data_IF_210712659856
#
_entry.id   IF_210712659856
#
_cell.length_a   1.000
_cell.length_b   1.000
_cell.length_c   1.000
_cell.angle_alpha   90.00
_cell.angle_beta   90.00
_cell.angle_gamma   90.00
#
_symmetry.space_group_name_H-M   'P 1'
#
loop_
_entity.id
_entity.type
_entity.pdbx_description
1 polymer ?
#
# COMPACT_ATOMS: atom_id res chain seq x y z
N UNK A 1 9.53 -7.75 -19.44
CA UNK A 1 9.72 -6.73 -18.88
C UNK A 1 8.94 -5.62 -19.02
N UNK A 2 8.14 -5.36 -18.48
CA UNK A 2 6.43 -4.39 -18.70
C UNK A 2 5.76 -4.25 -17.42
N UNK A 3 5.15 -5.04 -16.61
CA UNK A 3 4.17 -4.40 -15.87
C UNK A 3 5.11 -3.92 -14.67
N UNK A 4 5.91 -4.76 -14.09
CA UNK A 4 6.50 -4.22 -12.60
C UNK A 4 6.93 -2.98 -12.83
N UNK A 5 8.01 -2.91 -13.79
CA UNK A 5 8.40 -1.47 -14.27
C UNK A 5 7.66 0.13 -14.21
N UNK A 6 6.99 -0.60 -15.10
CA UNK A 6 5.18 0.78 -15.21
C UNK A 6 4.77 0.54 -13.58
N UNK A 7 4.70 -0.20 -13.27
CA UNK A 7 3.67 0.01 -11.82
C UNK A 7 4.44 0.60 -10.59
N UNK A 8 5.98 0.06 -10.76
CA UNK A 8 7.03 0.36 -9.40
C UNK A 8 7.50 2.12 -9.62
N UNK A 9 7.38 2.56 -11.15
CA UNK A 9 7.38 3.83 -11.68
C UNK A 9 5.78 5.05 -11.72
N UNK A 10 4.66 4.57 -11.97
CA UNK A 10 3.79 5.04 -11.14
C UNK A 10 3.98 5.16 -9.33
N UNK A 11 3.80 4.68 -8.98
CA UNK A 11 4.13 4.39 -7.40
C UNK A 11 5.01 5.84 -6.96
N UNK A 12 6.37 5.34 -7.43
CA UNK A 12 7.48 6.26 -6.74
C UNK A 12 6.66 7.85 -7.48
N UNK A 13 5.87 7.87 -8.52
CA UNK A 13 5.11 9.18 -9.00
C UNK A 13 4.64 9.85 -8.18
N UNK A 14 3.62 8.61 -7.59
CA UNK A 14 2.68 9.08 -6.58
C UNK A 14 3.05 9.81 -5.07
N UNK A 15 4.20 8.64 -4.84
CA UNK A 15 4.94 9.13 -3.51
C UNK A 15 5.68 10.48 -3.84
N UNK A 16 6.41 10.71 -4.87
CA UNK A 16 7.12 12.13 -5.01
C UNK A 16 6.51 13.20 -5.33
N UNK A 17 5.00 13.03 -5.27
CA UNK A 17 3.83 14.04 -5.40
C UNK A 17 3.20 14.24 -3.66
N UNK A 18 3.04 12.98 -3.31
CA UNK A 18 2.70 12.97 -1.46
C UNK A 18 3.74 13.53 -1.01
N UNK A 19 4.94 13.52 -0.70
CA UNK A 19 5.90 14.06 -0.27
C UNK A 19 6.14 15.72 -0.63
N UNK A 20 5.89 15.82 -1.74
CA UNK A 20 6.15 17.09 -1.89
C UNK A 20 4.62 18.53 -1.61
N UNK A 21 3.95 17.81 -0.83
CA UNK A 21 2.55 18.12 -1.09
C UNK A 21 1.98 17.77 0.30
N UNK A 22 2.96 17.05 1.35
CA UNK A 22 3.13 16.68 2.82
C UNK A 22 2.10 17.78 3.51
N UNK A 23 2.82 18.62 3.78
CA UNK A 23 2.55 20.26 4.38
C UNK A 23 0.84 20.38 4.23
N UNK A 24 0.55 20.25 3.08
CA UNK A 24 -1.23 20.69 2.66
C UNK A 24 -1.89 19.46 3.78
N UNK A 25 -1.52 18.65 3.77
CA UNK A 25 -2.41 17.09 4.99
C UNK A 25 -2.62 18.07 6.38
N UNK A 26 -3.55 17.67 7.22
CA UNK A 26 -3.38 17.91 8.58
C UNK A 26 -2.16 17.22 9.38
N UNK A 27 -1.52 17.70 10.22
CA UNK A 27 -0.99 17.10 11.18
C UNK A 27 -0.70 15.70 11.69
N UNK A 28 -1.93 15.55 12.17
CA UNK A 28 -1.82 14.26 12.98
C UNK A 28 -1.84 13.34 11.41
N UNK A 29 -2.55 13.89 10.17
CA UNK A 29 -2.36 12.59 9.52
C UNK A 29 -0.64 12.36 8.74
N UNK A 30 -0.27 13.53 8.68
CA UNK A 30 1.31 13.54 8.29
C UNK A 30 2.05 12.78 9.48
N UNK A 31 2.04 12.61 10.09
CA UNK A 31 2.96 11.96 11.50
C UNK A 31 2.88 10.41 11.26
N UNK A 32 1.85 10.21 10.27
CA UNK A 32 1.93 8.74 9.61
C UNK A 32 2.60 8.57 8.18
N UNK A 33 2.66 9.49 7.15
CA UNK A 33 3.14 9.41 5.66
C UNK A 33 3.97 8.20 5.65
N UNK A 34 5.21 8.54 6.35
CA UNK A 34 5.96 6.90 6.24
C UNK A 34 5.45 6.10 6.82
N UNK A 35 4.80 5.56 7.43
CA UNK A 35 3.58 4.12 7.41
C UNK A 35 2.48 3.70 6.54
N UNK A 36 2.56 4.75 6.09
CA UNK A 36 1.12 4.81 5.03
C UNK A 36 1.98 4.50 3.44
N UNK A 37 3.08 4.99 3.14
CA UNK A 37 3.72 4.27 1.77
C UNK A 37 4.35 3.34 2.13
N UNK A 38 4.83 2.80 3.72
CA UNK A 38 5.42 1.57 3.73
C UNK A 38 4.46 0.43 3.53
N UNK A 39 3.23 0.31 3.91
CA UNK A 39 2.39 -0.26 3.91
C UNK A 39 1.41 -0.39 2.57
N UNK A 40 1.75 0.42 1.93
CA UNK A 40 1.07 1.07 1.01
C UNK A 40 1.98 -0.12 -0.74
N UNK A 41 3.13 -0.05 -0.15
CA UNK A 41 4.31 0.10 -1.17
C UNK A 41 4.27 -1.81 -1.14
N UNK A 42 4.41 -2.22 0.36
CA UNK A 42 4.47 -3.60 0.11
C UNK A 42 2.81 -4.30 -0.25
N UNK A 43 1.39 -3.82 0.27
CA UNK A 43 0.62 -4.68 -0.57
C UNK A 43 0.47 -4.12 -1.76
N UNK A 44 0.93 -3.07 -2.60
CA UNK A 44 1.24 -3.46 -4.07
C UNK A 44 1.90 -4.39 -4.36
N UNK A 45 3.12 -4.91 -4.10
CA UNK A 45 3.79 -5.50 -4.19
C UNK A 45 3.43 -6.92 -4.16
N UNK A 46 2.72 -6.94 -3.78
CA UNK A 46 2.60 -8.30 -3.03
C UNK A 46 0.82 -9.13 -3.92
N UNK A 47 0.04 -8.16 -4.22
CA UNK A 47 -1.04 -8.00 -5.08
C UNK A 47 -1.03 -9.07 -6.33
N UNK A 48 -0.20 -8.95 -6.98
CA UNK A 48 0.36 -10.22 -7.93
C UNK A 48 0.37 -11.35 -7.30
N UNK A 49 1.38 -11.61 -7.07
CA UNK A 49 0.82 -13.23 -6.52
C UNK A 49 0.38 -13.40 -5.64
N UNK A 50 -0.71 -12.71 -4.82
CA UNK A 50 -1.82 -12.70 -3.60
C UNK A 50 -2.74 -13.18 -4.67
N UNK A 51 -3.12 -12.66 -5.57
CA UNK A 51 -4.18 -12.85 -6.82
C UNK A 51 -4.03 -14.06 -7.47
N UNK A 52 -2.89 -14.63 -7.95
CA UNK A 52 -2.46 -14.89 -9.50
C UNK A 52 -1.66 -16.32 -9.01
N UNK A 53 -0.71 -15.95 -7.72
CA UNK A 53 0.01 -16.93 -7.53
C UNK A 53 1.52 -16.43 -8.73
N UNK A 54 2.75 -17.38 -8.30
CA UNK A 54 4.12 -17.35 -9.57
C UNK A 54 3.52 -17.83 -10.42
N UNK A 55 3.09 -16.95 -11.70
CA UNK A 55 3.08 -17.67 -12.60
C UNK A 55 3.87 -18.33 -14.03
N UNK A 56 5.37 -17.37 -13.60
CA UNK A 56 6.36 -18.15 -14.33
C UNK A 56 6.71 -19.79 -13.77
N UNK A 57 6.41 -19.97 -12.02
CA UNK A 57 7.00 -21.59 -11.93
C UNK A 57 5.67 -22.21 -11.41
N UNK A 58 4.33 -21.83 -11.55
CA UNK A 58 3.23 -22.14 -11.78
C UNK A 58 3.27 -22.53 -10.37
N UNK A 59 3.18 -21.57 -9.39
CA UNK A 59 3.12 -21.99 -7.56
C UNK A 59 1.95 -21.14 -7.55
N UNK A 60 0.75 -21.49 -6.69
CA UNK A 60 -0.68 -21.30 -6.68
C UNK A 60 -0.62 -20.00 -5.42
N UNK A 61 -1.43 -18.81 -5.23
CA UNK A 61 -1.36 -18.32 -3.68
C UNK A 61 -0.97 -19.19 -2.57
N UNK A 62 -1.66 -20.18 -2.40
CA UNK A 62 -1.90 -20.82 -1.16
C UNK A 62 -0.70 -21.51 -0.67
N UNK A 63 0.49 -21.72 -2.09
CA UNK A 63 1.88 -22.22 -1.66
C UNK A 63 3.18 -21.28 -1.41
N UNK A 64 2.38 -19.56 -1.88
CA UNK A 64 3.33 -18.18 -1.40
C UNK A 64 3.02 -17.77 -0.19
N UNK A 65 2.04 -17.51 0.61
CA UNK A 65 1.21 -17.19 1.48
C UNK A 65 0.59 -18.07 2.48
N UNK A 66 1.19 -17.43 3.54
CA UNK A 66 0.88 -17.95 4.84
C UNK A 66 -0.37 -17.49 5.38
N UNK A 67 -1.64 -18.25 6.65
CA UNK A 67 -2.90 -17.72 6.97
C UNK A 67 -2.18 -16.02 7.32
N UNK A 68 -1.11 -16.46 8.47
CA UNK A 68 -0.73 -15.54 9.40
C UNK A 68 0.18 -13.97 8.44
N UNK A 69 0.45 -14.17 6.91
CA UNK A 69 0.35 -13.03 6.18
C UNK A 69 -0.63 -12.67 5.68
N UNK A 70 -2.07 -13.34 5.86
CA UNK A 70 -3.05 -12.89 4.69
C UNK A 70 -4.00 -12.12 6.24
N UNK A 71 -3.30 -12.38 7.34
CA UNK A 71 -4.16 -11.72 8.57
C UNK A 71 -3.66 -10.50 8.46
N UNK A 72 -1.57 -10.12 8.40
CA UNK A 72 -1.00 -9.24 8.49
C UNK A 72 -1.55 -8.09 7.11
N UNK A 73 -1.80 -8.73 6.22
CA UNK A 73 -2.22 -7.65 4.97
C UNK A 73 -3.67 -7.22 5.21
N UNK A 74 -4.74 -7.78 5.66
CA UNK A 74 -5.70 -7.04 6.44
C UNK A 74 -5.71 -6.16 7.29
N UNK A 75 -4.44 -6.42 8.36
CA UNK A 75 -4.51 -5.39 9.23
C UNK A 75 -4.18 -4.33 9.02
N UNK A 76 -3.19 -4.58 7.76
CA UNK A 76 -2.10 -3.33 7.18
C UNK A 76 -3.68 -2.35 6.33
N UNK A 77 -3.90 -3.21 5.58
CA UNK A 77 -5.57 -2.70 4.90
C UNK A 77 -6.05 -1.39 5.89
N UNK A 78 -6.54 -2.39 7.43
CA UNK A 78 -7.65 -1.81 8.29
C UNK A 78 -7.28 -0.03 8.88
N UNK A 79 -5.55 -0.52 9.16
CA UNK A 79 -4.99 0.87 9.69
C UNK A 79 -4.84 1.59 8.20
N UNK A 80 -4.56 1.40 7.46
CA UNK A 80 -4.51 2.18 6.28
C UNK A 80 -5.96 2.89 6.19
N UNK A 81 -7.39 2.61 6.17
CA UNK A 81 -8.05 2.74 6.17
C UNK A 81 -8.74 3.49 7.58
N UNK A 82 -8.28 3.48 8.70
CA UNK A 82 -8.42 4.05 9.43
C UNK A 82 -7.54 5.30 9.11
N UNK A 83 -6.30 5.82 8.80
CA UNK A 83 -5.72 6.71 8.60
C UNK A 83 -6.39 7.69 7.45
N UNK A 84 -6.87 7.07 6.74
CA UNK A 84 -7.53 7.68 5.66
C UNK A 84 -8.62 8.53 6.13
N UNK A 85 -9.90 7.51 6.86
CA UNK A 85 -10.98 8.46 7.42
C UNK A 85 -10.33 9.85 8.52
N UNK A 86 -9.57 9.65 9.54
CA UNK A 86 -8.48 10.28 10.33
C UNK A 86 -8.68 11.79 9.31
N UNK A 87 -7.88 11.60 7.68
CA UNK A 87 -7.83 12.13 6.53
C UNK A 87 -8.91 13.46 6.51
N UNK A 88 -10.12 12.59 6.13
CA UNK A 88 -11.22 12.73 5.70
C UNK A 88 -12.18 13.49 6.82
N UNK A 89 -12.14 13.22 8.08
CA UNK A 89 -12.11 13.87 9.16
C UNK A 89 -12.64 15.08 9.06
N UNK A 90 -10.58 15.03 9.46
CA UNK A 90 -9.95 16.21 9.77
C UNK A 90 -10.03 17.58 8.61
N UNK A 91 -10.81 17.31 7.14
CA UNK A 91 -10.96 18.14 6.55
C UNK A 91 -12.27 18.86 6.14
N UNK A 92 -12.75 17.98 7.27
CA UNK A 92 -14.51 18.49 7.49
C UNK A 92 -14.64 19.46 7.89
N UNK A 93 -13.73 20.24 8.99
CA UNK A 93 -13.78 20.95 9.85
C UNK A 93 -12.89 22.16 9.40
#
# INVERSE_FOLDING_TARGET
MTTRKIARDYLGKVEARLVRHIDRFPPAWQQHASEIRELSARLFEERGHAFYGDEDDLVPPSDLFERSEAEEAIGAVERLLGLYRLLLDTAKD
#
